data_IF_447614982618
#
_entry.id   IF_447614982618
#
_cell.length_a   1.000
_cell.length_b   1.000
_cell.length_c   1.000
_cell.angle_alpha   90.00
_cell.angle_beta   90.00
_cell.angle_gamma   90.00
#
_symmetry.space_group_name_H-M   'P 1'
#
loop_
_entity.id
_entity.type
_entity.pdbx_description
1 polymer ?
#
# COMPACT_ATOMS: atom_id res chain seq x y z
N UNK A 1 -6.13 16.97 5.66
CA UNK A 1 -5.57 15.12 6.09
C UNK A 1 -5.37 14.85 7.16
N UNK A 2 -5.62 13.08 6.63
CA UNK A 2 -5.86 12.05 7.89
C UNK A 2 -4.81 11.26 8.13
N UNK A 3 -4.50 10.33 8.97
CA UNK A 3 -3.56 9.58 8.48
C UNK A 3 -4.13 7.92 9.41
N UNK A 4 -4.05 6.60 9.04
CA UNK A 4 -4.57 5.53 9.90
C UNK A 4 -3.17 4.96 10.41
N UNK A 5 -3.50 4.55 11.66
CA UNK A 5 -2.47 3.54 12.30
C UNK A 5 -3.23 2.60 13.13
N UNK A 6 -2.64 1.21 13.21
CA UNK A 6 -3.27 0.50 13.57
C UNK A 6 -2.88 0.04 15.23
N UNK A 7 -4.18 0.44 16.36
CA UNK A 7 -3.49 -0.02 17.41
C UNK A 7 -3.59 -1.42 18.19
N UNK A 8 -2.46 -1.97 18.05
CA UNK A 8 -2.42 -3.75 18.29
C UNK A 8 -2.77 -3.95 19.67
N UNK A 9 -2.63 -3.20 20.89
CA UNK A 9 -3.16 -3.23 21.86
C UNK A 9 -4.36 -3.66 22.27
N UNK A 10 -5.46 -2.88 21.43
CA UNK A 10 -6.74 -2.86 21.89
C UNK A 10 -7.32 -3.22 20.08
N UNK A 11 -7.00 -3.62 19.13
CA UNK A 11 -6.81 -4.59 17.90
C UNK A 11 -8.23 -3.39 17.02
N UNK A 12 -7.75 -2.30 17.38
CA UNK A 12 -8.49 -1.14 16.39
C UNK A 12 -8.11 -0.44 15.80
N UNK A 13 -8.72 0.01 14.63
CA UNK A 13 -8.00 1.32 13.61
C UNK A 13 -7.91 2.68 14.40
N UNK A 14 -6.85 3.47 14.18
CA UNK A 14 -7.01 4.73 15.01
C UNK A 14 -7.06 5.81 13.93
N UNK A 15 -7.83 6.45 13.62
CA UNK A 15 -7.98 7.75 12.45
C UNK A 15 -7.35 8.88 12.96
N UNK A 16 -6.05 9.46 12.66
CA UNK A 16 -5.85 10.69 12.92
C UNK A 16 -5.95 11.94 12.38
N UNK A 17 -6.88 12.83 12.60
CA UNK A 17 -7.87 13.73 11.91
C UNK A 17 -7.05 15.46 12.49
N UNK A 18 -7.03 15.21 13.74
CA UNK A 18 -6.00 16.44 14.34
C UNK A 18 -5.00 15.85 15.35
N UNK A 19 -4.65 17.28 15.51
CA UNK A 19 -3.24 17.46 16.62
C UNK A 19 -1.85 17.46 15.93
N UNK A 20 -0.67 16.82 16.01
CA UNK A 20 0.38 16.42 15.49
C UNK A 20 0.54 15.95 14.59
N UNK A 21 0.96 16.42 13.35
CA UNK A 21 1.27 15.72 12.37
C UNK A 21 2.01 14.56 11.73
N UNK A 22 3.33 15.25 12.82
CA UNK A 22 4.50 13.99 12.95
C UNK A 22 3.94 12.94 13.54
N UNK A 23 3.56 13.08 14.67
CA UNK A 23 3.42 11.98 15.17
C UNK A 23 1.81 11.09 14.32
N UNK A 24 1.02 11.36 13.69
CA UNK A 24 0.36 10.77 12.84
C UNK A 24 0.92 9.89 12.04
N UNK A 25 1.87 10.63 10.94
CA UNK A 25 2.68 10.11 10.29
C UNK A 25 3.96 8.87 10.58
N UNK A 26 4.17 9.61 11.91
CA UNK A 26 5.27 8.33 12.60
C UNK A 26 4.59 6.94 12.63
N UNK A 27 2.91 7.42 13.43
CA UNK A 27 2.82 5.98 13.78
C UNK A 27 1.84 5.18 12.43
N UNK A 28 1.50 5.89 11.40
CA UNK A 28 1.30 5.26 9.93
C UNK A 28 2.24 4.67 9.27
N UNK A 29 3.02 5.10 9.92
CA UNK A 29 4.12 4.17 8.94
C UNK A 29 4.74 3.51 9.83
N UNK A 30 4.80 3.25 10.63
CA UNK A 30 5.57 2.18 12.11
C UNK A 30 5.11 0.78 11.47
N UNK A 31 5.67 0.29 10.22
CA UNK A 31 5.80 -1.05 9.41
C UNK A 31 6.36 -2.11 9.99
N UNK A 32 6.13 -3.41 10.77
CA UNK A 32 6.45 -4.08 11.61
C UNK A 32 7.37 -4.46 11.27
N UNK A 33 8.44 -5.10 12.11
CA UNK A 33 9.50 -5.55 11.77
C UNK A 33 10.67 -4.46 11.39
N UNK A 34 10.36 -3.37 11.14
CA UNK A 34 11.68 -2.58 10.26
C UNK A 34 11.37 -0.99 11.05
N UNK A 35 10.50 -0.68 11.66
CA UNK A 35 10.26 0.68 12.40
C UNK A 35 9.44 0.00 14.37
N UNK A 36 9.94 0.66 14.88
CA UNK A 36 9.66 0.62 16.04
C UNK A 36 8.65 1.38 16.52
N UNK A 37 7.37 0.47 16.88
CA UNK A 37 5.79 0.75 17.34
C UNK A 37 6.06 2.18 17.88
N UNK A 38 5.09 3.23 18.07
CA UNK A 38 4.71 4.05 18.58
C UNK A 38 3.89 3.74 20.08
N UNK A 39 4.56 3.90 20.84
CA UNK A 39 3.81 3.53 22.33
C UNK A 39 3.19 4.75 23.27
N UNK A 40 2.41 4.83 23.64
CA UNK A 40 2.01 5.49 24.85
C UNK A 40 1.14 4.37 25.76
N UNK A 41 0.76 4.91 26.88
CA UNK A 41 0.51 4.51 28.06
C UNK A 41 -1.09 3.16 27.80
N UNK A 42 -1.66 4.19 26.22
CA UNK A 42 -2.83 3.12 26.78
C UNK A 42 -3.05 2.14 25.05
N UNK A 43 -2.01 2.69 24.16
CA UNK A 43 -1.90 1.94 22.97
C UNK A 43 -0.67 1.30 22.38
N UNK A 44 -0.67 0.71 21.09
CA UNK A 44 0.74 0.30 20.74
C UNK A 44 0.45 0.47 19.16
N UNK A 45 0.82 1.78 18.74
CA UNK A 45 0.43 2.18 16.97
C UNK A 45 1.23 1.47 16.30
N UNK A 46 0.91 1.03 15.42
CA UNK A 46 1.91 0.18 14.08
C UNK A 46 1.06 0.60 12.81
N UNK A 47 1.64 0.70 12.04
CA UNK A 47 1.20 0.81 10.57
C UNK A 47 -0.40 0.93 10.59
N UNK A 48 -0.99 1.68 9.68
CA UNK A 48 -2.51 1.48 9.41
C UNK A 48 -3.00 0.53 8.50
N UNK A 49 -2.38 0.72 7.82
CA UNK A 49 -2.43 -0.74 6.53
C UNK A 49 -2.77 -1.99 7.33
N UNK A 50 -1.99 -2.35 8.28
CA UNK A 50 -2.40 -3.76 8.73
C UNK A 50 -3.65 -4.07 8.56
N UNK A 51 -4.66 -3.12 9.18
CA UNK A 51 -5.86 -3.11 8.91
C UNK A 51 -6.79 -2.64 8.01
N UNK A 52 -6.09 -1.20 7.92
CA UNK A 52 -6.53 -0.69 7.06
C UNK A 52 -5.76 -0.15 5.61
N UNK A 53 -5.44 -0.82 4.63
CA UNK A 53 -4.19 -0.13 3.75
C UNK A 53 -5.16 0.54 2.87
N UNK A 54 -6.32 0.58 2.69
CA UNK A 54 -7.17 1.58 1.40
C UNK A 54 -8.25 2.29 2.05
N UNK A 55 -7.69 3.18 3.04
CA UNK A 55 -9.07 3.42 3.62
C UNK A 55 -10.10 4.99 3.03
N UNK A 56 -10.23 4.09 1.96
CA UNK A 56 -11.38 4.84 1.15
C UNK A 56 -12.92 5.05 2.12
N UNK A 57 -13.21 4.47 2.68
CA UNK A 57 -14.60 4.33 3.76
C UNK A 57 -14.11 5.65 4.20
N UNK A 58 -13.39 6.64 4.79
CA UNK A 58 -13.01 7.37 5.80
C UNK A 58 -13.50 8.54 4.89
N UNK A 59 -13.06 8.66 3.46
CA UNK A 59 -12.97 9.99 2.53
C UNK A 59 -14.23 9.97 2.47
N UNK A 60 -15.31 8.56 1.84
CA UNK A 60 -16.75 8.75 1.73
C UNK A 60 -17.50 9.19 2.70
N UNK A 61 -16.91 8.61 4.19
CA UNK A 61 -18.25 9.06 5.30
C UNK A 61 -18.24 10.90 5.40
N UNK A 62 -16.93 10.85 5.09
CA UNK A 62 -16.83 12.39 5.23
C UNK A 62 -17.53 13.31 4.39
N UNK A 63 -17.97 12.85 3.35
CA UNK A 63 -18.87 13.71 2.23
C UNK A 63 -18.47 14.25 1.12
N UNK A 64 -17.58 13.84 1.13
CA UNK A 64 -17.01 13.95 -0.71
C UNK A 64 -17.68 14.30 -1.64
N UNK A 65 -17.97 14.81 -2.52
CA UNK A 65 -18.46 14.61 -3.70
C UNK A 65 -17.74 13.95 -4.34
N UNK A 66 -16.45 13.70 -5.17
CA UNK A 66 -16.12 12.98 -6.08
C UNK A 66 -14.77 12.29 -5.37
N UNK A 67 -14.34 11.26 -5.44
CA UNK A 67 -13.78 9.75 -4.55
C UNK A 67 -12.27 10.04 -5.73
N UNK A 68 -10.67 10.10 -5.47
CA UNK A 68 -10.30 9.94 -6.80
C UNK A 68 -8.96 9.20 -5.19
N UNK A 69 -8.63 7.76 -6.21
CA UNK A 69 -8.03 6.51 -5.43
C UNK A 69 -7.02 6.26 -5.85
N UNK A 70 -5.85 5.70 -5.00
CA UNK A 70 -4.46 5.47 -5.36
C UNK A 70 -4.16 4.35 -4.71
N UNK A 71 -4.19 3.34 -5.28
CA UNK A 71 -4.22 1.81 -4.71
C UNK A 71 -2.77 1.47 -5.33
N UNK A 72 -1.78 0.82 -3.95
CA UNK A 72 -0.89 0.90 -4.01
C UNK A 72 -0.09 -0.38 -3.94
N UNK A 73 -1.35 -1.16 -3.21
CA UNK A 73 -1.00 -2.73 -2.84
C UNK A 73 -2.16 -3.31 -3.79
N UNK A 74 -2.73 -2.95 -5.22
CA UNK A 74 -3.01 -3.52 -6.07
C UNK A 74 -2.99 -4.74 -6.33
N UNK A 75 -3.88 -5.81 -6.60
CA UNK A 75 -3.25 -7.17 -6.64
C UNK A 75 -2.53 -6.84 -8.38
N UNK A 76 -1.53 -8.06 -8.39
CA UNK A 76 -0.69 -7.80 -9.96
C UNK A 76 -1.31 -8.98 -10.63
N UNK A 77 -1.55 -8.21 -12.01
CA UNK A 77 -3.17 -8.71 -13.04
C UNK A 77 -1.90 -9.19 -14.64
N UNK A 78 -1.68 -10.34 -14.84
CA UNK A 78 -0.73 -10.31 -15.92
C UNK A 78 -0.65 -9.04 -16.77
N UNK A 79 -1.41 -7.99 -17.06
CA UNK A 79 -1.55 -7.10 -18.08
C UNK A 79 -0.83 -6.50 -17.76
N UNK A 80 -0.30 -6.25 -16.51
CA UNK A 80 0.90 -4.78 -16.24
C UNK A 80 2.46 -5.44 -16.35
N UNK A 81 2.31 -7.08 -16.38
CA UNK A 81 3.85 -7.51 -16.17
C UNK A 81 4.12 -7.06 -17.55
N UNK A 82 4.07 -6.95 -18.89
CA UNK A 82 4.58 -6.91 -20.11
C UNK A 82 5.15 -5.30 -20.17
N UNK A 83 4.63 -4.44 -19.57
CA UNK A 83 4.91 -3.35 -19.61
C UNK A 83 5.99 -3.13 -18.67
N UNK A 84 5.99 -3.51 -18.01
CA UNK A 84 7.33 -3.46 -16.95
C UNK A 84 8.80 -4.37 -17.41
N UNK A 85 7.95 -5.25 -18.23
CA UNK A 85 9.31 -6.35 -18.80
C UNK A 85 10.12 -5.48 -19.89
N UNK A 86 9.21 -4.24 -21.08
CA UNK A 86 10.05 -3.93 -21.55
C UNK A 86 10.58 -2.82 -21.23
N UNK A 87 11.29 -2.57 -20.26
CA UNK A 87 12.06 -1.53 -19.13
C UNK A 87 13.45 -2.57 -18.81
N UNK A 88 13.02 -3.89 -19.06
CA UNK A 88 14.68 -4.30 -18.49
C UNK A 88 14.82 -4.85 -17.45
N UNK A 89 13.77 -4.26 -15.85
CA UNK A 89 13.96 -4.25 -14.32
C UNK A 89 13.12 -5.26 -14.37
N UNK A 90 12.17 -6.40 -14.70
CA UNK A 90 11.38 -7.18 -14.05
C UNK A 90 11.92 -8.13 -13.47
N UNK A 91 13.10 -8.91 -13.35
CA UNK A 91 14.22 -9.64 -12.90
C UNK A 91 14.54 -9.35 -11.92
N UNK A 92 14.59 -8.13 -10.94
CA UNK A 92 14.59 -7.77 -10.23
C UNK A 92 13.52 -7.43 -9.29
N UNK A 93 12.18 -7.28 -9.90
CA UNK A 93 10.91 -6.20 -9.11
C UNK A 93 10.21 -7.82 -8.53
N UNK A 94 10.18 -8.96 -8.59
CA UNK A 94 9.82 -10.02 -8.07
C UNK A 94 10.37 -10.73 -6.61
N UNK A 95 10.18 -9.74 -5.14
CA UNK A 95 10.77 -10.29 -3.98
C UNK A 95 10.16 -11.70 -4.06
N UNK A 96 9.09 -11.87 -4.38
CA UNK A 96 8.81 -13.38 -4.79
C UNK A 96 8.24 -14.32 -5.83
N UNK A 97 8.34 -14.24 -7.16
CA UNK A 97 8.01 -14.07 -8.58
C UNK A 97 8.73 -14.68 -9.69
N UNK A 98 9.62 -15.45 -8.99
CA UNK A 98 10.84 -16.36 -9.72
C UNK A 98 10.85 -17.34 -8.98
N UNK A 99 11.12 -18.45 -8.84
CA UNK A 99 11.37 -19.82 -7.76
C UNK A 99 13.04 -18.93 -7.35
N UNK A 100 12.76 -18.01 -6.51
CA UNK A 100 14.16 -17.79 -5.56
C UNK A 100 14.84 -18.94 -5.13
N UNK A 101 16.14 -19.61 -5.45
CA UNK A 101 16.18 -20.67 -4.80
C UNK A 101 16.59 -20.01 -3.19
N UNK A 102 17.10 -19.25 -2.76
CA UNK A 102 16.76 -18.68 -1.36
C UNK A 102 15.52 -18.74 -0.53
N UNK A 103 14.56 -18.88 -1.31
CA UNK A 103 12.86 -19.33 -0.61
C UNK A 103 13.14 -20.92 0.39
N UNK A 104 14.32 -21.34 -0.83
CA UNK A 104 14.01 -22.87 -0.18
C UNK A 104 15.44 -23.29 0.08
N UNK A 105 16.43 -22.97 0.16
CA UNK A 105 17.29 -23.31 1.16
C UNK A 105 17.54 -21.65 2.43
N UNK A 106 16.87 -21.99 3.10
CA UNK A 106 17.17 -21.35 4.96
C UNK A 106 16.28 -19.78 4.03
N UNK A 107 14.82 -19.80 3.91
CA UNK A 107 13.55 -18.58 4.05
C UNK A 107 14.18 -17.92 5.61
N UNK A 108 14.80 -17.14 6.00
CA UNK A 108 14.36 -16.23 7.20
C UNK A 108 12.96 -15.96 7.75
N UNK A 109 12.47 -16.47 8.84
CA UNK A 109 11.59 -16.12 9.16
C UNK A 109 10.74 -14.64 8.87
N UNK A 110 11.81 -13.94 8.72
CA UNK A 110 11.15 -12.28 8.72
C UNK A 110 10.52 -12.15 7.16
N UNK A 111 11.33 -12.97 6.44
CA UNK A 111 11.38 -12.97 4.56
C UNK A 111 9.43 -13.47 4.52
N UNK A 112 9.16 -14.82 5.53
CA UNK A 112 7.92 -15.76 4.98
C UNK A 112 7.16 -14.38 6.18
N UNK A 113 7.32 -14.05 7.07
CA UNK A 113 6.38 -12.53 7.88
C UNK A 113 5.94 -11.96 6.84
N UNK A 114 7.18 -11.13 6.19
CA UNK A 114 6.89 -10.22 5.41
C UNK A 114 5.83 -10.28 4.10
N UNK A 115 6.03 -11.64 3.54
CA UNK A 115 5.17 -12.30 3.04
C UNK A 115 3.67 -12.80 3.03
N UNK A 116 3.54 -12.88 4.24
CA UNK A 116 1.91 -13.34 4.43
C UNK A 116 1.30 -11.77 5.20
N UNK A 117 2.23 -10.66 5.21
CA UNK A 117 1.77 -9.75 5.66
C UNK A 117 1.23 -9.12 4.44
N UNK A 118 2.00 -8.73 3.04
CA UNK A 118 1.90 -8.51 1.71
C UNK A 118 0.76 -8.90 1.80
N UNK A 119 0.82 -10.88 1.21
CA UNK A 119 -1.09 -11.12 0.92
C UNK A 119 -2.27 -10.36 1.52
N UNK A 120 -1.73 -10.54 3.34
CA UNK A 120 -2.93 -9.98 3.80
C UNK A 120 -3.38 -8.48 3.39
N UNK A 121 -2.43 -7.50 3.23
CA UNK A 121 -2.72 -6.11 2.61
C UNK A 121 -3.39 -6.00 0.74
N UNK A 122 -2.58 -6.99 0.12
CA UNK A 122 -3.49 -7.40 -0.79
C UNK A 122 -5.04 -7.66 -0.76
N UNK A 123 -5.08 -8.44 0.05
CA UNK A 123 -6.54 -9.22 -0.22
C UNK A 123 -7.32 -8.33 0.81
N UNK A 124 -7.06 -7.60 1.64
CA UNK A 124 -7.94 -6.17 2.44
C UNK A 124 -8.31 -5.44 1.28
N UNK A 125 -7.02 -4.84 1.05
CA UNK A 125 -7.05 -3.61 0.07
C UNK A 125 -8.36 -3.96 -0.88
N UNK A 126 -8.56 -5.47 -1.46
CA UNK A 126 -9.31 -5.76 -2.75
C UNK A 126 -10.86 -5.77 -1.81
N UNK A 127 -10.77 -6.29 -1.18
CA UNK A 127 -12.22 -6.67 -0.25
C UNK A 127 -12.36 -4.77 0.28
N UNK A 128 -11.90 -3.92 0.71
CA UNK A 128 -12.44 -2.69 1.01
C UNK A 128 -12.64 -1.95 -0.36
N UNK A 129 -12.24 -2.63 -1.59
CA UNK A 129 -12.24 -1.41 -2.82
C UNK A 129 -13.68 -2.29 -3.10
N UNK A 130 -14.09 -3.29 -3.53
CA UNK A 130 -15.24 -3.58 -3.76
C UNK A 130 -16.31 -3.57 -2.47
N UNK A 131 -16.01 -3.15 -1.66
CA UNK A 131 -17.10 -2.12 -0.37
C UNK A 131 -17.45 -0.50 -0.60
N UNK A 132 -16.31 0.25 -1.29
CA UNK A 132 -16.45 1.23 -1.87
C UNK A 132 -15.96 1.91 -2.46
N UNK A 133 -16.90 2.11 -3.75
CA UNK A 133 -16.64 2.51 -5.08
C UNK A 133 -15.78 3.97 -5.04
N UNK A 134 -15.29 4.38 -6.29
CA UNK A 134 -14.35 5.68 -5.86
C UNK A 134 -15.18 6.05 -7.29
N UNK A 135 -14.34 7.74 -7.78
CA UNK A 135 -14.65 7.83 -9.28
C UNK A 135 -13.70 7.62 -9.79
N UNK A 136 -12.64 7.83 -9.77
CA UNK A 136 -11.35 7.61 -10.30
C UNK A 136 -10.45 6.46 -9.58
N UNK A 137 -9.72 5.49 -9.78
CA UNK A 137 -9.10 4.56 -9.66
C UNK A 137 -7.85 4.70 -10.19
N UNK A 138 -6.74 4.46 -9.74
CA UNK A 138 -5.09 4.66 -10.20
C UNK A 138 -4.88 3.04 -9.26
N UNK A 139 -4.22 2.26 -9.91
CA UNK A 139 -3.92 1.37 -9.36
C UNK A 139 -1.87 0.73 -9.86
N UNK A 140 -1.46 0.61 -8.80
CA UNK A 140 0.02 0.29 -8.70
C UNK A 140 -0.64 -1.12 -8.17
N UNK A 141 0.69 -2.81 -8.46
CA UNK A 141 0.55 -3.44 -8.42
C UNK A 141 0.89 -3.70 -7.44
N UNK A 142 0.99 -3.85 -5.98
CA UNK A 142 2.56 -4.36 -4.71
C UNK A 142 3.38 -5.05 -5.26
N UNK A 143 3.76 -5.57 -6.53
CA UNK A 143 5.29 -6.50 -7.12
C UNK A 143 5.16 -5.39 -7.74
N UNK A 144 5.10 -4.30 -7.88
CA UNK A 144 5.74 -3.45 -8.73
C UNK A 144 6.72 -2.89 -8.57
N UNK A 145 6.95 -2.37 -7.21
CA UNK A 145 8.43 -1.59 -6.36
C UNK A 145 8.33 -2.24 -5.09
N UNK A 146 9.64 -3.15 -4.60
CA UNK A 146 10.15 -3.13 -3.06
C UNK A 146 9.75 -1.78 -1.98
N UNK A 147 9.44 -2.47 -0.61
CA UNK A 147 9.21 -1.41 0.12
C UNK A 147 10.21 -0.43 0.45
N UNK A 148 11.46 -0.58 0.00
CA UNK A 148 12.72 -0.02 0.49
C UNK A 148 13.42 0.38 -0.84
N UNK A 149 12.63 0.72 -2.16
CA UNK A 149 13.51 1.14 -3.23
C UNK A 149 13.46 2.40 -3.24
N UNK A 150 14.01 3.43 -1.67
CA UNK A 150 13.74 4.67 -2.14
C UNK A 150 14.69 5.20 -3.14
N UNK A 151 15.54 4.83 -3.36
CA UNK A 151 16.73 5.23 -4.58
C UNK A 151 16.29 5.54 -5.94
N UNK A 152 14.80 4.83 -6.09
CA UNK A 152 14.22 4.64 -7.35
C UNK A 152 13.07 5.94 -7.37
N UNK A 153 12.75 6.64 -6.54
CA UNK A 153 11.94 8.04 -5.94
C UNK A 153 11.34 8.37 -7.53
N UNK A 154 12.29 8.91 -8.37
CA UNK A 154 12.48 9.26 -9.67
C UNK A 154 11.28 8.07 -10.65
N UNK A 155 11.71 6.73 -11.17
CA UNK A 155 11.33 6.22 -11.68
C UNK A 155 9.69 5.93 -11.18
N UNK A 156 9.48 5.54 -10.09
CA UNK A 156 8.35 5.26 -8.93
C UNK A 156 7.71 6.59 -9.37
N UNK A 157 8.12 7.85 -9.17
CA UNK A 157 7.24 8.68 -9.51
C UNK A 157 6.67 8.88 -11.05
N UNK A 158 7.61 8.62 -11.97
CA UNK A 158 7.02 8.23 -13.56
C UNK A 158 5.70 7.89 -13.86
N UNK A 159 6.11 6.69 -13.20
CA UNK A 159 5.20 5.40 -13.27
C UNK A 159 3.76 5.78 -12.49
N UNK A 160 3.73 6.33 -11.43
CA UNK A 160 2.52 6.94 -10.79
C UNK A 160 2.06 8.03 -12.11
N UNK A 161 2.88 9.09 -12.44
CA UNK A 161 2.14 10.11 -13.28
C UNK A 161 1.50 9.47 -14.38
N UNK A 162 1.92 8.62 -14.70
CA UNK A 162 1.93 8.32 -16.15
C UNK A 162 0.55 7.78 -16.14
N UNK A 163 0.40 6.78 -14.79
CA UNK A 163 -0.99 5.79 -14.75
C UNK A 163 -1.90 6.79 -14.56
N UNK A 164 -2.06 7.75 -13.70
CA UNK A 164 -2.62 8.68 -13.44
C UNK A 164 -3.07 9.29 -14.85
N UNK A 165 -2.05 9.66 -15.08
CA UNK A 165 -2.52 10.60 -16.66
C UNK A 165 -3.62 9.33 -17.66
N UNK A 166 -3.29 8.55 -17.62
CA UNK A 166 -4.17 7.34 -18.67
C UNK A 166 -5.32 7.35 -18.05
N UNK A 167 -5.45 7.49 -16.73
CA UNK A 167 -7.04 7.56 -16.24
C UNK A 167 -7.78 8.36 -16.10
N UNK A 168 -6.85 10.19 -15.87
CA UNK A 168 -7.29 11.03 -16.10
C UNK A 168 -8.60 11.29 -17.38
N UNK A 169 -7.81 10.75 -18.55
CA UNK A 169 -7.79 10.88 -20.11
C UNK A 169 -9.03 10.05 -20.37
N UNK A 170 -9.26 9.16 -19.75
CA UNK A 170 -10.88 8.07 -19.65
C UNK A 170 -11.83 8.75 -18.63
N UNK A 171 -11.28 9.50 -17.56
CA UNK A 171 -12.32 9.90 -17.25
C UNK A 171 -13.07 11.66 -17.56
N UNK A 172 -12.18 11.94 -18.51
CA UNK A 172 -12.88 13.11 -18.90
C UNK A 172 -13.52 12.89 -20.22
N UNK A 173 -13.07 11.22 -20.82
CA UNK A 173 -14.06 10.81 -21.77
C UNK A 173 -15.76 10.21 -21.92
N UNK A 174 -15.89 10.60 -20.49
CA UNK A 174 -17.45 9.82 -20.05
C UNK A 174 -18.15 10.93 -19.79
#
# INVERSE_FOLDING_TARGET
>A
FAAVATDVRNEKEVLFKSGSLYNAIRASISIPIFFKPVQNEDMLLMDGALINPFPLNHVIMNGADKVVAINVTAKSNNEFIPQLQRTGKLEDAYPFGKRNPFILQGASLHRELLAVIQMMLISNSELIRQQNPCDLLVELPASSFQCFDFFKAKEIYEVGRRLMSEQLLKWESI
#
